data_IF_637288858141
#
_entry.id   IF_637288858141
#
_cell.length_a   1.000
_cell.length_b   1.000
_cell.length_c   1.000
_cell.angle_alpha   90.00
_cell.angle_beta   90.00
_cell.angle_gamma   90.00
#
_symmetry.space_group_name_H-M   'P 1'
#
loop_
_entity.id
_entity.type
_entity.pdbx_description
1 polymer ?
#
# COMPACT_ATOMS: atom_id res chain seq x y z
N UNK A 1 -5.20 17.70 11.05
CA UNK A 1 -4.84 17.19 11.48
C UNK A 1 -3.89 17.54 12.42
N UNK A 2 -2.86 17.42 13.59
CA UNK A 2 -1.62 18.09 14.33
C UNK A 2 -0.41 18.14 13.67
N UNK A 3 -0.15 19.18 13.58
CA UNK A 3 1.21 19.47 12.62
C UNK A 3 2.43 19.06 13.64
N UNK A 4 3.77 18.64 12.98
CA UNK A 4 4.85 18.23 13.21
C UNK A 4 5.51 19.36 14.38
N UNK A 5 4.77 20.20 14.18
CA UNK A 5 5.37 21.34 15.09
C UNK A 5 4.65 21.60 16.32
N UNK A 6 3.14 20.61 16.34
CA UNK A 6 2.21 20.99 17.22
C UNK A 6 2.98 20.87 18.60
N UNK A 7 2.60 21.25 19.89
CA UNK A 7 3.04 21.21 20.69
C UNK A 7 2.55 19.38 21.74
N UNK A 8 1.52 19.08 21.30
CA UNK A 8 1.01 18.03 21.22
C UNK A 8 1.51 16.92 20.29
N UNK A 9 2.55 17.14 19.49
CA UNK A 9 3.36 16.37 18.36
C UNK A 9 4.15 15.17 19.55
N UNK A 10 4.04 14.31 19.79
CA UNK A 10 4.97 13.75 20.88
C UNK A 10 6.14 13.00 19.29
N UNK A 11 7.56 13.85 19.29
CA UNK A 11 8.43 13.35 18.36
C UNK A 11 9.43 12.36 18.60
N UNK A 12 9.69 11.86 19.92
CA UNK A 12 9.72 10.53 20.42
C UNK A 12 9.40 9.50 19.90
N UNK A 13 8.04 9.79 20.26
CA UNK A 13 7.22 8.47 19.50
C UNK A 13 7.10 8.78 18.06
N UNK A 14 6.88 9.34 17.10
CA UNK A 14 7.66 9.48 15.70
C UNK A 14 8.97 8.77 15.51
N UNK A 15 10.02 9.02 16.22
CA UNK A 15 11.33 8.91 15.68
C UNK A 15 11.01 7.36 16.08
N UNK A 16 10.70 6.90 16.93
CA UNK A 16 10.28 5.16 17.64
C UNK A 16 9.71 4.32 16.38
N UNK A 17 8.52 4.89 16.08
CA UNK A 17 8.11 4.57 14.67
C UNK A 17 9.04 4.35 13.53
N UNK A 18 9.76 5.40 13.33
CA UNK A 18 10.62 6.10 12.04
C UNK A 18 11.70 4.51 12.49
N UNK A 19 11.90 3.82 13.06
CA UNK A 19 13.17 3.58 13.64
C UNK A 19 12.87 2.11 13.35
N UNK A 20 11.38 1.64 13.53
CA UNK A 20 10.66 0.45 12.97
C UNK A 20 10.68 0.03 11.71
N UNK A 21 10.22 1.55 11.07
CA UNK A 21 9.95 1.57 9.75
C UNK A 21 10.96 1.02 8.93
N UNK A 22 12.17 1.18 9.40
CA UNK A 22 13.59 1.62 8.61
C UNK A 22 13.61 0.04 7.94
N UNK A 23 13.36 -1.26 8.79
CA UNK A 23 13.88 -2.27 8.42
C UNK A 23 12.66 -2.80 7.56
N UNK A 24 13.50 -3.30 6.46
CA UNK A 24 12.69 -4.30 4.92
C UNK A 24 13.58 -5.26 4.90
N UNK A 25 13.74 -5.82 3.40
CA UNK A 25 13.83 -7.20 3.04
C UNK A 25 15.44 -7.19 2.44
N UNK A 26 15.57 -5.68 2.48
CA UNK A 26 17.04 -5.54 1.81
C UNK A 26 17.98 -5.13 2.92
N UNK A 27 17.12 -4.60 3.81
CA UNK A 27 18.02 -4.29 5.47
C UNK A 27 17.36 -5.00 6.98
N UNK A 28 17.34 -6.66 6.36
CA UNK A 28 16.29 -7.19 7.61
C UNK A 28 17.21 -6.97 8.84
N UNK A 29 18.62 -7.05 9.00
CA UNK A 29 19.28 -6.41 10.67
C UNK A 29 20.08 -5.20 9.88
N UNK A 30 20.60 -4.63 10.91
CA UNK A 30 21.18 -3.07 10.85
C UNK A 30 22.01 -2.94 12.33
N UNK A 31 23.09 -2.25 11.92
CA UNK A 31 23.96 -1.43 13.15
C UNK A 31 23.00 -0.22 13.51
N UNK A 32 23.46 0.98 14.75
CA UNK A 32 23.14 1.89 14.58
C UNK A 32 23.63 2.71 13.90
N UNK A 33 24.49 2.59 13.61
CA UNK A 33 25.40 3.53 12.32
C UNK A 33 24.42 3.78 10.67
N UNK A 34 24.45 2.37 10.35
CA UNK A 34 23.31 2.07 9.33
C UNK A 34 21.77 2.37 9.75
N UNK A 35 21.26 2.00 10.66
CA UNK A 35 19.90 2.93 11.00
C UNK A 35 20.11 4.50 10.95
N UNK A 36 21.42 5.12 11.64
CA UNK A 36 21.58 6.27 12.30
C UNK A 36 21.16 7.05 10.39
N UNK A 37 22.03 6.51 9.36
CA UNK A 37 21.57 6.85 8.22
C UNK A 37 20.74 6.69 7.54
N UNK A 38 19.99 6.18 7.15
CA UNK A 38 18.75 5.06 6.93
C UNK A 38 17.47 6.44 7.34
N UNK A 39 17.56 6.34 8.62
CA UNK A 39 16.46 7.47 9.11
C UNK A 39 16.32 8.91 9.19
N UNK A 40 17.83 9.18 9.26
CA UNK A 40 18.42 10.68 9.40
C UNK A 40 18.75 11.45 10.38
N UNK A 41 18.70 10.44 11.55
CA UNK A 41 18.94 10.56 12.76
C UNK A 41 20.28 10.33 13.55
N UNK A 42 21.04 11.21 14.69
CA UNK A 42 22.32 11.06 15.22
C UNK A 42 22.18 9.74 15.89
N UNK A 43 23.27 9.30 15.91
CA UNK A 43 23.18 7.37 16.71
C UNK A 43 23.20 7.18 18.16
N UNK A 44 23.14 8.62 18.31
CA UNK A 44 22.68 8.91 19.94
C UNK A 44 20.91 8.53 20.29
N UNK A 45 20.28 9.33 19.13
CA UNK A 45 18.83 9.39 19.62
C UNK A 45 18.24 7.70 19.12
N UNK A 46 18.80 7.03 17.65
CA UNK A 46 18.63 6.01 17.03
C UNK A 46 18.90 5.08 18.43
N UNK A 47 19.83 5.09 19.41
CA UNK A 47 20.47 3.93 20.26
C UNK A 47 19.13 4.29 21.67
N UNK A 48 18.44 4.95 21.58
CA UNK A 48 17.81 5.46 22.60
C UNK A 48 16.54 4.64 22.39
N UNK A 49 15.89 5.22 20.88
CA UNK A 49 15.08 4.47 20.80
C UNK A 49 14.80 2.95 20.61
N UNK A 50 16.46 2.56 19.67
CA UNK A 50 16.47 1.21 19.43
C UNK A 50 16.41 0.27 21.33
N UNK A 51 16.74 0.84 22.04
CA UNK A 51 17.41 0.23 23.61
C UNK A 51 15.74 0.42 24.14
N UNK A 52 15.20 1.73 24.04
CA UNK A 52 13.38 1.08 24.23
C UNK A 52 12.88 0.68 23.59
N UNK A 53 12.98 0.09 22.18
CA UNK A 53 11.81 -0.62 21.08
C UNK A 53 12.83 -2.35 21.73
N UNK A 54 14.11 -2.77 21.85
CA UNK A 54 14.30 -3.64 22.70
C UNK A 54 13.63 -3.68 23.99
N UNK A 55 13.93 -3.18 24.77
CA UNK A 55 12.99 -3.05 26.51
C UNK A 55 11.65 -3.82 26.23
N UNK A 56 10.87 -2.59 25.26
CA UNK A 56 9.64 -3.28 24.96
C UNK A 56 9.31 -4.48 24.13
N UNK A 57 10.25 -5.45 23.38
CA UNK A 57 10.43 -6.54 23.06
C UNK A 57 9.95 -6.38 21.39
N UNK A 58 10.35 -4.93 20.86
CA UNK A 58 9.73 -4.84 19.46
C UNK A 58 10.89 -5.09 18.49
N UNK A 59 12.27 -4.87 18.83
CA UNK A 59 13.55 -5.36 18.35
C UNK A 59 14.56 -6.18 19.08
N UNK A 60 15.20 -6.89 18.73
CA UNK A 60 16.11 -7.96 18.91
C UNK A 60 17.74 -7.46 18.59
N UNK A 61 18.45 -7.94 19.63
CA UNK A 61 20.40 -7.40 19.56
C UNK A 61 20.67 -9.10 18.76
N UNK A 62 21.47 -8.91 17.80
CA UNK A 62 22.27 -9.91 17.12
C UNK A 62 23.54 -9.46 17.32
N UNK A 63 24.34 -9.70 18.24
CA UNK A 63 25.93 -9.24 18.27
C UNK A 63 25.98 -7.49 17.89
N UNK A 64 26.27 -6.99 16.70
CA UNK A 64 26.09 -5.40 16.77
C UNK A 64 25.27 -4.91 16.09
N UNK A 65 23.99 -5.80 15.10
CA UNK A 65 23.07 -5.84 14.81
C UNK A 65 21.78 -5.59 15.17
N UNK A 66 20.92 -4.93 15.14
CA UNK A 66 19.77 -4.86 15.56
C UNK A 66 18.53 -5.38 14.49
N UNK A 67 17.44 -6.23 14.42
CA UNK A 67 16.48 -6.94 13.80
C UNK A 67 15.19 -6.43 14.57
N UNK A 68 13.67 -6.70 13.70
CA UNK A 68 12.86 -6.41 14.41
C UNK A 68 12.46 -8.39 14.91
N UNK A 69 11.81 -7.85 16.01
CA UNK A 69 10.97 -8.97 17.01
C UNK A 69 10.00 -9.82 16.37
N UNK A 70 9.36 -11.12 16.22
CA UNK A 70 8.27 -11.51 16.32
C UNK A 70 6.85 -10.43 16.20
N UNK A 71 6.82 -9.85 17.43
CA UNK A 71 5.94 -8.86 18.62
C UNK A 71 5.73 -7.74 17.75
N UNK A 72 6.23 -7.54 16.14
CA UNK A 72 5.77 -6.25 15.51
C UNK A 72 4.24 -6.78 14.97
N UNK A 73 4.49 -8.30 15.04
CA UNK A 73 3.06 -8.37 14.06
C UNK A 73 1.93 -8.30 14.92
N UNK A 74 1.53 -8.17 16.44
CA UNK A 74 0.91 -7.74 16.56
C UNK A 74 0.11 -6.85 16.96
N UNK A 75 0.74 -5.91 16.63
CA UNK A 75 0.62 -4.30 15.47
C UNK A 75 -0.29 -4.46 14.97
N UNK A 76 -0.34 -5.20 13.52
CA UNK A 76 -1.10 -5.50 12.15
C UNK A 76 -2.18 -6.72 12.62
N UNK A 77 -2.10 -7.78 13.46
CA UNK A 77 -3.09 -8.23 14.01
C UNK A 77 -3.78 -7.59 14.63
N UNK A 78 -3.52 -6.64 15.56
CA UNK A 78 -4.64 -5.85 16.29
C UNK A 78 -5.75 -4.57 15.22
N UNK A 79 -4.98 -4.43 14.03
CA UNK A 79 -5.89 -3.76 12.89
C UNK A 79 -6.84 -4.76 11.92
N UNK A 80 -6.22 -5.71 12.34
CA UNK A 80 -7.00 -6.99 10.88
C UNK A 80 -8.15 -7.64 12.08
N UNK A 81 -7.73 -7.56 13.21
CA UNK A 81 -8.55 -8.14 14.23
C UNK A 81 -9.77 -7.32 14.55
N UNK A 82 -9.68 -5.58 14.85
CA UNK A 82 -10.28 -5.35 15.10
C UNK A 82 -11.41 -4.55 14.41
N UNK A 83 -11.26 -4.68 12.82
CA UNK A 83 -12.09 -4.42 12.04
C UNK A 83 -12.95 -5.69 10.91
N UNK A 84 -12.18 -6.99 11.60
CA UNK A 84 -12.66 -7.93 10.91
C UNK A 84 -12.00 -8.29 9.24
N UNK A 85 -11.25 -7.40 8.60
CA UNK A 85 -10.76 -7.16 7.94
C UNK A 85 -10.59 -8.60 7.07
N UNK A 86 -10.41 -9.53 7.25
CA UNK A 86 -10.28 -10.69 6.46
C UNK A 86 -11.88 -11.36 6.34
N UNK A 87 -12.98 -11.32 7.43
CA UNK A 87 -14.04 -11.19 7.11
C UNK A 87 -15.02 -11.10 6.04
N UNK A 88 -14.54 -9.86 6.12
CA UNK A 88 -15.36 -8.74 5.39
C UNK A 88 -14.70 -8.75 3.75
N UNK A 89 -13.46 -9.02 3.11
CA UNK A 89 -12.79 -8.83 2.30
C UNK A 89 -12.31 -10.15 1.80
N UNK A 90 -11.84 -11.14 2.10
CA UNK A 90 -11.31 -12.18 1.72
C UNK A 90 -12.36 -13.22 1.02
N UNK A 91 -13.46 -12.92 1.11
CA UNK A 91 -14.53 -13.77 0.11
C UNK A 91 -14.63 -13.28 -1.49
N UNK A 92 -14.20 -11.76 -1.41
CA UNK A 92 -14.91 -11.44 -2.68
C UNK A 92 -13.32 -11.68 -3.26
N UNK A 93 -12.58 -11.31 -2.59
CA UNK A 93 -11.28 -11.48 -3.44
C UNK A 93 -10.86 -12.91 -3.85
N UNK A 94 -11.32 -14.34 -2.76
CA UNK A 94 -11.58 -15.64 -3.08
C UNK A 94 -12.41 -15.52 -4.70
N UNK A 95 -13.22 -14.75 -4.63
CA UNK A 95 -14.31 -14.82 -6.10
C UNK A 95 -13.29 -14.77 -7.11
N UNK A 96 -12.65 -13.60 -7.20
CA UNK A 96 -11.51 -13.15 -8.51
C UNK A 96 -10.43 -14.22 -8.20
N UNK A 97 -9.98 -14.65 -7.38
CA UNK A 97 -9.37 -15.82 -7.38
C UNK A 97 -9.49 -17.11 -7.98
N UNK A 98 -10.66 -17.66 -7.67
CA UNK A 98 -10.93 -18.81 -8.09
C UNK A 98 -11.67 -18.87 -9.41
N UNK A 99 -11.85 -17.90 -10.00
CA UNK A 99 -12.36 -17.22 -11.65
C UNK A 99 -11.35 -17.32 -12.09
N UNK A 100 -9.93 -16.56 -12.13
CA UNK A 100 -8.87 -16.63 -12.91
C UNK A 100 -7.88 -16.48 -12.62
N UNK A 101 -7.60 -17.69 -11.41
CA UNK A 101 -6.18 -18.56 -10.90
C UNK A 101 -5.21 -17.69 -10.81
N UNK A 102 -5.64 -16.11 -10.65
CA UNK A 102 -4.27 -15.58 -10.18
C UNK A 102 -4.05 -14.67 -8.93
N UNK A 103 -4.07 -13.62 -8.72
CA UNK A 103 -3.58 -12.82 -7.45
C UNK A 103 -5.18 -11.72 -7.83
N UNK A 104 -5.48 -11.27 -6.64
CA UNK A 104 -6.26 -10.64 -6.08
C UNK A 104 -5.77 -9.91 -4.74
N UNK A 105 -5.81 -8.61 -5.16
CA UNK A 105 -5.23 -7.51 -3.68
C UNK A 105 -6.02 -6.49 -3.27
N UNK A 106 -6.55 -5.79 -1.75
CA UNK A 106 -6.86 -4.65 -1.52
C UNK A 106 -6.27 -4.02 -1.40
N UNK A 107 -5.96 -2.55 -1.68
CA UNK A 107 -4.80 -1.41 -0.94
C UNK A 107 -5.41 -0.20 -0.70
N UNK A 108 -5.09 0.86 0.41
CA UNK A 108 -5.36 1.74 0.18
C UNK A 108 -4.02 2.89 0.13
N UNK A 109 -4.12 4.26 -0.06
CA UNK A 109 -3.47 4.95 -0.21
C UNK A 109 -2.90 5.21 0.96
N UNK A 110 -1.75 5.95 0.83
CA UNK A 110 -0.72 5.83 2.51
C UNK A 110 0.82 6.35 1.92
N UNK A 111 0.36 8.01 2.06
CA UNK A 111 1.25 9.11 1.36
C UNK A 111 1.62 8.82 0.13
N UNK A 112 2.53 8.39 -0.58
CA UNK A 112 3.31 8.90 -1.94
C UNK A 112 3.09 6.78 -2.10
N UNK A 113 2.43 6.10 -1.34
CA UNK A 113 2.36 4.40 -1.93
C UNK A 113 1.24 4.07 -1.62
N UNK A 114 0.79 2.95 -1.92
CA UNK A 114 -0.27 1.86 -1.86
C UNK A 114 0.11 1.42 -0.69
N UNK A 115 -0.37 1.05 0.56
CA UNK A 115 -0.60 -0.02 1.70
C UNK A 115 -1.27 -1.30 0.57
N UNK A 116 -0.87 -2.43 1.18
CA UNK A 116 -1.60 -4.16 0.62
C UNK A 116 -2.52 -4.50 2.14
N UNK A 117 -4.08 -4.22 1.69
CA UNK A 117 -4.31 -4.52 3.46
C UNK A 117 -4.86 -6.13 3.07
N UNK A 118 -5.11 -6.44 1.99
CA UNK A 118 -5.67 -7.34 1.59
C UNK A 118 -4.82 -8.28 0.43
N UNK A 119 -4.52 -9.88 0.68
CA UNK A 119 -3.71 -10.66 -0.38
C UNK A 119 -4.23 -11.62 -0.44
N UNK A 120 -4.60 -12.13 -1.53
CA UNK A 120 -4.68 -13.62 -2.21
C UNK A 120 -4.40 -13.96 -3.30
N UNK A 121 -3.77 -15.33 -3.63
CA UNK A 121 -3.19 -15.76 -4.59
C UNK A 121 -3.20 -17.60 -4.63
N UNK A 122 -3.85 -18.33 -5.33
CA UNK A 122 -4.03 -19.38 -6.16
C UNK A 122 -2.74 -20.19 -6.77
N UNK A 123 -2.37 -18.66 -7.23
CA UNK A 123 -1.27 -19.20 -8.42
C UNK A 123 0.33 -18.93 -7.02
N UNK A 124 1.14 -20.21 -7.21
CA UNK A 124 2.49 -20.38 -6.62
C UNK A 124 3.76 -19.85 -7.33
N UNK A 125 3.59 -18.88 -8.59
CA UNK A 125 4.43 -18.46 -9.57
C UNK A 125 4.35 -16.82 -9.09
N UNK A 126 3.18 -16.37 -8.97
CA UNK A 126 2.97 -14.78 -9.41
C UNK A 126 3.61 -14.30 -7.96
N UNK A 127 4.38 -13.17 -8.10
CA UNK A 127 4.88 -12.31 -7.15
C UNK A 127 5.10 -13.24 -5.35
N UNK A 128 6.45 -13.37 -5.07
CA UNK A 128 6.40 -14.03 -4.15
C UNK A 128 7.12 -12.84 -2.66
N UNK A 129 6.33 -12.09 -2.69
CA UNK A 129 6.56 -10.51 -2.29
C UNK A 129 4.79 -9.79 -2.34
N UNK A 130 4.01 -10.07 -2.86
CA UNK A 130 2.97 -9.08 -2.42
C UNK A 130 2.38 -10.16 -1.13
N UNK A 131 2.39 -9.08 -0.05
CA UNK A 131 1.89 -10.15 1.55
C UNK A 131 0.91 -8.51 1.97
N UNK A 132 0.38 -9.11 3.03
CA UNK A 132 -0.20 -7.98 3.92
C UNK A 132 0.94 -7.21 4.50
N UNK A 133 0.61 -5.86 4.46
CA UNK A 133 1.26 -4.90 4.91
C UNK A 133 2.56 -4.45 4.09
N UNK A 134 2.63 -5.30 2.98
CA UNK A 134 3.85 -4.37 1.79
C UNK A 134 3.18 -2.92 1.29
N UNK A 135 4.05 -1.66 0.65
CA UNK A 135 3.81 -0.69 0.61
C UNK A 135 4.67 -1.12 -1.00
N UNK A 136 4.29 -0.32 -2.05
CA UNK A 136 4.67 0.02 -3.47
C UNK A 136 4.26 1.39 -3.79
N UNK A 137 5.36 2.06 -4.78
CA UNK A 137 4.85 3.28 -5.08
C UNK A 137 3.52 3.31 -5.74
N UNK A 138 3.21 4.40 -5.63
CA UNK A 138 1.48 4.51 -6.26
C UNK A 138 1.27 4.61 -7.90
N UNK A 139 2.48 5.72 -8.03
CA UNK A 139 2.12 5.51 -9.83
C UNK A 139 2.77 4.48 -10.35
N UNK A 140 3.12 3.68 -10.15
CA UNK A 140 3.74 2.64 -10.73
C UNK A 140 3.10 0.97 -10.57
N UNK A 141 1.61 1.58 -9.78
CA UNK A 141 0.98 0.55 -9.42
C UNK A 141 -0.98 0.44 -10.25
N UNK A 142 -1.58 -0.71 -10.56
CA UNK A 142 -2.82 -0.35 -11.04
C UNK A 142 -3.82 0.06 -10.24
N UNK A 143 -3.52 -0.09 -8.89
CA UNK A 143 -4.37 0.03 -7.45
C UNK A 143 -3.94 1.82 -6.98
N UNK A 144 -2.75 1.89 -7.30
CA UNK A 144 -2.37 3.50 -6.79
C UNK A 144 -2.56 4.42 -7.61
N UNK A 145 -2.66 4.03 -9.16
CA UNK A 145 -3.22 5.12 -10.05
C UNK A 145 -4.32 5.18 -10.05
N UNK A 146 -5.59 4.26 -9.23
CA UNK A 146 -6.94 4.33 -9.34
C UNK A 146 -7.47 5.37 -7.92
N UNK A 147 -6.14 4.83 -7.18
CA UNK A 147 -6.22 5.68 -5.69
C UNK A 147 -5.89 7.75 -5.64
N UNK A 148 -5.30 7.42 -6.48
CA UNK A 148 -4.73 8.91 -6.95
C UNK A 148 -5.32 9.71 -7.60
N UNK A 149 -6.03 9.08 -8.73
CA UNK A 149 -7.05 9.67 -9.77
C UNK A 149 -8.41 9.88 -9.20
N UNK A 150 -8.22 9.43 -7.85
CA UNK A 150 -9.75 10.00 -6.84
C UNK A 150 -9.49 11.25 -6.13
N UNK A 151 -7.62 11.32 -5.93
CA UNK A 151 -7.87 12.94 -5.36
C UNK A 151 -8.07 14.00 -5.69
N UNK A 152 -8.96 15.02 -5.16
CA UNK A 152 -8.63 16.37 -5.38
C UNK A 152 -7.51 16.51 -6.51
N UNK A 153 -7.22 17.93 -7.23
CA UNK A 153 -5.82 18.05 -7.84
C UNK A 153 -4.97 18.77 -7.34
N UNK A 154 -5.04 19.51 -6.21
CA UNK A 154 -4.52 20.04 -5.16
C UNK A 154 -3.92 18.68 -4.54
N UNK A 155 -4.30 17.88 -3.90
CA UNK A 155 -3.41 16.83 -3.48
C UNK A 155 -3.08 16.09 -4.86
N UNK A 156 -3.00 16.01 -5.50
CA UNK A 156 -2.25 15.22 -6.80
C UNK A 156 -1.10 16.60 -7.22
N UNK A 157 -1.27 17.47 -7.53
CA UNK A 157 0.04 18.37 -7.27
C UNK A 157 0.80 18.22 -6.06
N UNK A 158 0.61 18.29 -4.98
CA UNK A 158 1.02 18.10 -3.54
C UNK A 158 2.02 16.57 -3.54
N UNK A 159 1.49 15.25 -3.94
CA UNK A 159 2.05 14.18 -4.49
C UNK A 159 3.11 14.44 -5.44
N UNK A 160 3.41 15.25 -6.50
CA UNK A 160 4.49 15.17 -7.49
C UNK A 160 5.23 15.88 -6.69
N UNK A 161 4.72 17.51 -6.29
CA UNK A 161 6.20 17.87 -5.36
C UNK A 161 6.88 17.46 -4.35
N UNK A 162 6.01 16.63 -3.35
CA UNK A 162 6.88 15.39 -2.31
C UNK A 162 7.42 14.19 -3.18
N UNK A 163 7.23 13.80 -4.12
CA UNK A 163 7.81 12.52 -4.58
C UNK A 163 7.98 12.45 -6.38
N UNK A 164 9.34 12.07 -6.42
CA UNK A 164 9.87 11.90 -7.66
C UNK A 164 9.53 10.65 -8.41
N UNK A 165 8.49 10.24 -9.83
CA UNK A 165 8.72 8.80 -9.73
C UNK A 165 9.88 8.26 -10.27
N UNK A 166 10.38 7.11 -10.40
CA UNK A 166 11.89 6.62 -10.35
C UNK A 166 11.37 5.43 -11.14
N UNK A 167 12.39 5.19 -12.13
CA UNK A 167 12.47 3.80 -12.91
C UNK A 167 12.68 2.65 -12.28
N UNK A 168 11.24 1.72 -12.23
CA UNK A 168 11.61 0.53 -11.57
C UNK A 168 11.87 -0.96 -12.92
N UNK A 169 11.00 -0.43 -14.13
CA UNK A 169 11.17 -1.26 -14.98
C UNK A 169 11.99 -0.37 -16.03
N UNK A 170 11.95 -1.08 -17.51
CA UNK A 170 11.69 -0.12 -18.70
C UNK A 170 10.81 0.35 -19.09
N UNK A 171 9.49 -0.28 -18.78
CA UNK A 171 8.42 -0.01 -18.87
C UNK A 171 7.76 1.02 -17.67
N UNK A 172 8.41 1.78 -16.72
CA UNK A 172 7.68 2.72 -15.58
C UNK A 172 7.75 3.97 -16.26
N UNK A 173 6.51 4.51 -16.00
CA UNK A 173 6.29 5.79 -16.77
C UNK A 173 6.64 6.40 -15.07
N UNK A 174 7.57 7.53 -15.69
CA UNK A 174 7.83 8.44 -14.98
C UNK A 174 7.68 9.79 -14.73
N UNK A 175 7.64 10.54 -16.20
CA UNK A 175 7.49 11.58 -16.36
C UNK A 175 6.05 12.33 -16.03
N UNK A 176 5.77 13.17 -14.84
CA UNK A 176 4.80 13.78 -14.47
C UNK A 176 3.75 13.96 -15.50
N UNK A 177 4.02 15.13 -16.49
CA UNK A 177 2.87 14.92 -17.51
C UNK A 177 1.77 13.45 -18.08
N UNK A 178 2.73 12.54 -18.32
CA UNK A 178 2.26 11.65 -19.01
C UNK A 178 1.29 10.67 -17.42
N UNK A 179 2.00 10.90 -16.31
CA UNK A 179 1.36 10.32 -15.11
C UNK A 179 -0.28 11.46 -15.10
N UNK A 180 -0.38 12.57 -15.10
CA UNK A 180 -1.39 12.93 -14.70
C UNK A 180 -2.53 12.62 -16.08
N UNK A 181 -1.78 12.48 -17.03
CA UNK A 181 -2.73 12.21 -18.48
C UNK A 181 -3.59 10.41 -18.28
N UNK A 182 -2.68 9.86 -17.44
CA UNK A 182 -3.05 8.60 -16.93
C UNK A 182 -3.86 8.50 -15.79
N UNK A 183 -3.74 9.14 -15.25
CA UNK A 183 -5.29 9.83 -13.97
C UNK A 183 -5.68 10.25 -14.18
N UNK A 184 -6.20 11.46 -15.08
CA UNK A 184 -7.68 11.91 -15.83
C UNK A 184 -7.93 10.60 -16.29
N UNK A 185 -7.32 10.06 -17.61
CA UNK A 185 -7.96 8.92 -18.23
C UNK A 185 -8.36 7.53 -17.02
N UNK A 186 -7.64 7.29 -16.07
CA UNK A 186 -8.44 6.42 -14.90
C UNK A 186 -9.44 7.08 -14.16
N UNK A 187 -9.67 7.87 -13.72
CA UNK A 187 -10.93 8.66 -13.43
C UNK A 187 -12.21 8.69 -14.77
N UNK A 188 -11.77 8.55 -15.55
CA UNK A 188 -12.89 8.87 -16.44
C UNK A 188 -13.67 7.42 -16.60
N UNK A 189 -12.31 6.42 -17.06
CA UNK A 189 -12.85 5.59 -17.39
C UNK A 189 -13.69 4.27 -15.90
N UNK A 190 -12.81 4.92 -14.60
CA UNK A 190 -13.31 4.02 -13.99
C UNK A 190 -12.40 2.80 -13.60
N UNK A 191 -10.96 2.55 -13.91
CA UNK A 191 -10.19 1.76 -13.74
C UNK A 191 -8.76 2.25 -14.53
N UNK A 192 -7.54 1.38 -13.84
CA UNK A 192 -6.39 1.53 -14.87
C UNK A 192 -5.68 0.41 -14.46
N UNK A 193 -5.00 0.28 -15.70
CA UNK A 193 -3.81 -1.17 -16.08
C UNK A 193 -2.72 -1.04 -15.67
N UNK A 194 -1.77 -1.94 -15.63
CA UNK A 194 -0.17 -1.27 -15.56
C UNK A 194 0.41 -2.73 -16.12
N UNK A 195 1.11 -2.74 -17.06
CA UNK A 195 1.82 -3.71 -17.74
C UNK A 195 3.28 -3.75 -17.78
N UNK A 196 4.13 -4.36 -16.79
CA UNK A 196 5.50 -4.16 -16.24
C UNK A 196 6.10 -2.92 -15.77
N UNK A 197 4.95 -2.31 -14.91
CA UNK A 197 5.44 -1.22 -14.73
C UNK A 197 6.08 -1.24 -13.48
N UNK A 198 5.55 -2.28 -12.04
CA UNK A 198 6.35 -2.42 -11.04
C UNK A 198 6.99 -3.26 -10.81
N UNK A 199 6.91 -4.48 -11.78
CA UNK A 199 7.77 -5.36 -11.68
C UNK A 199 7.78 -5.69 -13.28
N UNK A 200 8.32 -6.45 -14.09
CA UNK A 200 8.80 -7.61 -14.83
C UNK A 200 7.75 -8.68 -15.04
N UNK A 201 7.19 -9.26 -15.75
CA UNK A 201 5.75 -10.63 -16.16
C UNK A 201 5.02 -10.12 -15.21
N UNK A 202 4.41 -8.62 -14.95
CA UNK A 202 3.50 -8.31 -14.05
C UNK A 202 2.65 -7.57 -14.59
N UNK A 203 0.92 -7.78 -15.21
CA UNK A 203 0.59 -7.28 -15.86
C UNK A 203 -1.32 -7.36 -14.76
N UNK A 204 -1.77 -6.10 -13.92
CA UNK A 204 -2.96 -5.82 -13.25
C UNK A 204 -3.59 -4.95 -13.75
N UNK A 205 -4.69 -5.13 -13.61
CA UNK A 205 -6.07 -3.61 -13.69
C UNK A 205 -6.56 -3.70 -12.08
N UNK A 206 -7.30 -2.72 -11.73
CA UNK A 206 -7.50 -1.96 -10.07
C UNK A 206 -9.11 -1.64 -10.85
N UNK A 207 -9.96 -1.60 -9.71
CA UNK A 207 -10.70 -0.73 -9.78
C UNK A 207 -10.77 -0.10 -8.53
N UNK A 208 -12.09 0.62 -8.21
CA UNK A 208 -12.13 2.03 -7.29
C UNK A 208 -13.17 1.39 -6.60
N UNK A 209 -13.20 0.79 -4.95
CA UNK A 209 -13.66 0.70 -4.23
C UNK A 209 -14.56 2.20 -3.38
N UNK A 210 -15.89 2.41 -3.04
CA UNK A 210 -16.37 3.63 -2.47
C UNK A 210 -17.16 3.61 -1.56
N UNK A 211 -17.58 4.43 -1.26
CA UNK A 211 -18.34 4.46 0.16
C UNK A 211 -20.09 4.78 -0.54
N UNK A 212 -20.84 4.73 0.33
CA UNK A 212 -22.40 5.26 0.05
C UNK A 212 -22.54 7.03 -0.43
N UNK A 213 -21.16 7.99 -0.15
CA UNK A 213 -21.52 9.04 -0.73
C UNK A 213 -20.59 9.23 -2.08
N UNK A 214 -20.04 7.90 -3.05
CA UNK A 214 -19.40 7.70 -3.69
C UNK A 214 -17.97 8.33 -3.45
N UNK A 215 -17.31 8.47 -2.51
CA UNK A 215 -15.72 9.00 -2.31
C UNK A 215 -15.04 7.37 -2.39
N UNK A 216 -14.10 7.20 -3.36
CA UNK A 216 -13.19 6.07 -2.98
C UNK A 216 -11.87 5.92 -1.80
N UNK A 217 -12.42 5.00 -1.21
CA UNK A 217 -11.79 4.60 0.27
C UNK A 217 -10.51 3.49 -0.41
N UNK A 218 -10.68 2.60 -0.96
CA UNK A 218 -9.95 1.66 -1.08
C UNK A 218 -9.69 1.41 -2.91
N UNK A 219 -8.88 0.24 -3.19
CA UNK A 219 -8.95 0.05 -4.59
C UNK A 219 -8.45 -1.63 -4.68
N UNK A 220 -9.76 -2.17 -5.39
CA UNK A 220 -8.84 -3.83 -5.41
C UNK A 220 -8.32 -3.59 -6.85
N UNK A 221 -7.44 -4.61 -6.95
CA UNK A 221 -7.20 -5.38 -8.17
C UNK A 221 -6.73 -7.03 -8.43
N UNK A 222 -6.78 -7.12 -9.87
CA UNK A 222 -6.53 -8.62 -10.07
C UNK A 222 -5.40 -8.48 -11.01
N UNK A 223 -4.29 -9.44 -10.60
CA UNK A 223 -3.16 -9.55 -11.09
C UNK A 223 -2.57 -10.52 -11.67
N UNK A 224 -1.85 -11.02 -12.85
CA UNK A 224 -1.37 -11.54 -13.01
C UNK A 224 -0.25 -12.00 -14.05
N UNK A 225 0.49 -13.11 -14.58
CA UNK A 225 1.86 -13.30 -15.38
C UNK A 225 1.23 -12.22 -16.72
N UNK A 226 1.90 -11.41 -17.32
CA UNK A 226 2.38 -10.47 -18.07
C UNK A 226 2.20 -11.95 -19.67
N UNK A 227 2.97 -12.27 -19.99
CA UNK A 227 2.94 -13.21 -21.01
C UNK A 227 1.25 -14.31 -21.22
N UNK A 228 0.58 -14.19 -20.37
CA UNK A 228 -0.26 -14.87 -19.97
C UNK A 228 -1.83 -14.02 -20.13
N UNK A 229 -1.57 -12.65 -20.41
CA UNK A 229 -2.64 -11.69 -19.24
C UNK A 229 -2.52 -10.32 -20.71
N UNK A 230 -3.40 -10.05 -21.49
CA UNK A 230 -3.38 -8.90 -22.41
C UNK A 230 -4.24 -7.79 -21.77
N UNK A 231 -3.89 -6.29 -21.90
CA UNK A 231 -4.91 -5.42 -21.43
C UNK A 231 -6.17 -5.69 -22.21
N UNK A 232 -6.50 -6.18 -22.94
CA UNK A 232 -8.06 -6.61 -23.59
C UNK A 232 -8.47 -7.69 -23.21
N UNK A 233 -8.03 -8.87 -22.75
CA UNK A 233 -8.46 -9.60 -21.94
C UNK A 233 -8.38 -8.82 -20.53
N UNK A 234 -7.98 -8.07 -19.64
CA UNK A 234 -8.23 -7.99 -18.42
C UNK A 234 -9.75 -6.90 -18.53
N UNK A 235 -9.92 -6.34 -19.78
CA UNK A 235 -10.77 -5.38 -19.95
C UNK A 235 -12.47 -6.28 -20.06
N UNK A 236 -12.09 -6.88 -21.11
CA UNK A 236 -13.11 -7.77 -21.31
C UNK A 236 -13.23 -8.97 -20.49
N UNK A 237 -12.99 -9.88 -19.99
CA UNK A 237 -13.09 -10.73 -18.60
C UNK A 237 -12.94 -10.68 -16.95
N UNK A 238 -12.02 -9.74 -16.58
CA UNK A 238 -12.00 -9.31 -15.58
C UNK A 238 -12.86 -7.93 -15.11
N UNK A 239 -12.77 -6.94 -15.83
CA UNK A 239 -12.86 -5.82 -15.79
C UNK A 239 -15.05 -5.46 -14.71
N UNK A 240 -15.54 -6.69 -15.71
CA UNK A 240 -17.03 -6.29 -15.07
C UNK A 240 -16.89 -7.32 -13.93
N UNK A 241 -15.98 -8.75 -13.50
CA UNK A 241 -16.47 -8.81 -12.39
C UNK A 241 -15.81 -7.99 -11.22
N UNK A 242 -14.62 -7.66 -11.74
CA UNK A 242 -14.03 -6.21 -10.67
C UNK A 242 -14.80 -5.20 -10.18
N UNK A 243 -15.83 -5.04 -11.01
CA UNK A 243 -16.59 -4.00 -10.79
C UNK A 243 -17.54 -4.21 -10.11
N UNK A 244 -18.02 -5.74 -10.17
CA UNK A 244 -19.25 -6.32 -9.20
C UNK A 244 -18.42 -6.40 -7.90
N UNK A 245 -17.86 -7.03 -7.67
CA UNK A 245 -16.69 -7.23 -6.47
C UNK A 245 -16.48 -6.00 -5.67
N UNK A 246 -16.59 -4.88 -6.23
CA UNK A 246 -16.10 -3.68 -5.71
C UNK A 246 -17.60 -2.86 -5.48
N UNK A 247 -18.75 -3.18 -5.57
CA UNK A 247 -20.04 -2.96 -5.47
C UNK A 247 -20.06 -3.68 -4.31
N UNK A 248 -20.47 -4.85 -4.28
CA UNK A 248 -20.32 -5.65 -3.04
C UNK A 248 -19.66 -5.21 -1.60
N UNK A 249 -18.31 -4.90 -1.79
CA UNK A 249 -17.53 -4.66 -0.77
C UNK A 249 -18.06 -2.84 -0.52
N UNK A 250 -18.44 -2.23 -1.21
CA UNK A 250 -18.90 -0.68 -1.19
C UNK A 250 -20.00 -1.16 -0.26
N UNK A 251 -21.17 -2.27 -0.79
CA UNK A 251 -22.52 -2.14 0.22
C UNK A 251 -21.94 -2.79 1.68
N UNK A 252 -21.07 -3.62 1.46
CA UNK A 252 -21.10 -4.32 3.07
C UNK A 252 -19.91 -3.42 3.63
N UNK A 253 -19.14 -2.60 3.07
CA UNK A 253 -18.73 -1.54 3.93
C UNK A 253 -19.48 -0.43 4.92
N UNK A 254 -20.68 -0.67 4.45
CA UNK A 254 -21.80 0.25 5.10
C UNK A 254 -22.10 -0.81 6.55
N UNK A 255 -21.79 -1.98 6.94
CA UNK A 255 -22.21 -3.11 8.21
C UNK A 255 -20.67 -2.72 8.90
N UNK A 256 -19.64 -2.39 8.32
CA UNK A 256 -18.52 -2.20 8.90
C UNK A 256 -18.09 -0.66 8.97
N UNK A 257 -18.75 0.52 10.01
CA UNK A 257 -18.67 1.77 9.92
C UNK A 257 -17.26 2.45 10.27
N UNK A 258 -16.96 1.58 10.99
CA UNK A 258 -15.38 1.47 11.83
C UNK A 258 -13.87 1.31 11.02
N UNK A 259 -14.46 0.24 9.87
CA UNK A 259 -13.60 -0.28 9.06
C UNK A 259 -13.53 0.79 7.48
N UNK A 260 -14.29 1.13 7.68
CA UNK A 260 -14.88 2.30 6.39
C UNK A 260 -14.15 3.43 6.29
N UNK A 261 -14.02 3.46 8.13
CA UNK A 261 -13.37 5.24 8.35
C UNK A 261 -12.12 5.03 8.66
N UNK A 262 -11.41 3.90 8.89
CA UNK A 262 -9.87 3.61 8.97
C UNK A 262 -9.45 3.85 7.69
N UNK A 263 -10.03 3.30 6.54
CA UNK A 263 -9.73 3.18 5.17
C UNK A 263 -9.60 4.70 4.47
N UNK A 264 -10.07 5.93 5.15
CA UNK A 264 -10.33 6.81 4.66
C UNK A 264 -8.53 7.46 4.29
N UNK A 265 -8.42 8.12 3.09
CA UNK A 265 -7.10 8.34 2.65
C UNK A 265 -6.35 9.13 4.17
N UNK A 266 -5.39 8.95 4.68
CA UNK A 266 -4.58 10.07 5.80
C UNK A 266 -3.54 10.94 4.78
N UNK A 267 -3.76 11.99 4.77
CA UNK A 267 -3.06 12.79 4.09
C UNK A 267 -1.44 12.47 4.62
N UNK A 268 -0.94 12.73 3.46
CA UNK A 268 0.50 12.39 4.00
C UNK A 268 1.12 12.91 5.13
N UNK A 269 2.29 12.51 6.04
CA UNK A 269 2.93 13.16 6.82
C UNK A 269 3.21 14.09 6.14
N UNK A 270 3.38 15.48 6.61
CA UNK A 270 3.76 16.31 6.29
C UNK A 270 5.93 16.14 7.23
N UNK A 271 6.24 15.92 6.06
CA UNK A 271 8.12 15.89 6.43
C UNK A 271 8.39 17.33 7.17
#
# INVERSE_FOLDING_TARGET
MIDSNSPEFVEALARGLSVLEAFDARDPEMTLAELSRKVGMSIATVRRNVLTLEALGFIRRHNKHFLLAPRILTLGSAYLNAFNVEEAVTPELHRITSQFGDAANMAVLDGVNVLYIAHLSESRGVRRNATLGVTYPAYATSMGRVLLAALPEEEIARYFETYTPVKLTDYTLTEETELRDILVETRAKGYSITVDQLDYGITAIAVPVKDNTGRVVCSINSSGYTPRLTPEELIEQRLPEMRLAANRLSQLFTRFPALLHSLAPTAAPTR
#
